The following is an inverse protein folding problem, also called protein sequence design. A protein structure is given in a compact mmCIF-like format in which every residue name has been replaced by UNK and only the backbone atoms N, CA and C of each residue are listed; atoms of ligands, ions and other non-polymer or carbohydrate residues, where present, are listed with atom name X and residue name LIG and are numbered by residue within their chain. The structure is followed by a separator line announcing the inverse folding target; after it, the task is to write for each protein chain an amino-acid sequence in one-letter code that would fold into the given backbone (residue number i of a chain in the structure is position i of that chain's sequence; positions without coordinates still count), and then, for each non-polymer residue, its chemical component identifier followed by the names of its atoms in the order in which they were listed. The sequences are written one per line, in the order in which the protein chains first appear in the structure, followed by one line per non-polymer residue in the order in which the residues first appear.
data_IF_565649193314
#
_entry.id   IF_565649193314
#
_cell.length_a   1.000
_cell.length_b   1.000
_cell.length_c   1.000
_cell.angle_alpha   90.00
_cell.angle_beta   90.00
_cell.angle_gamma   90.00
#
_symmetry.space_group_name_H-M   'P 1'
#
loop_
_entity.id
_entity.type
_entity.pdbx_description
1 polymer ?
#
# COMPACT_ATOMS: atom_id res chain seq x y z
N UNK A 1 2.78 -0.59 -7.96
CA UNK A 1 4.12 -1.01 -7.48
C UNK A 1 5.32 -0.53 -7.97
N UNK A 2 6.32 -0.09 -7.59
CA UNK A 2 7.38 0.44 -7.80
C UNK A 2 8.20 -0.68 -8.75
N UNK A 3 8.47 -0.62 -10.01
CA UNK A 3 9.69 -1.87 -10.38
C UNK A 3 10.82 -1.83 -10.52
N UNK A 4 11.41 -2.84 -10.76
CA UNK A 4 12.78 -2.92 -10.28
C UNK A 4 14.17 -1.70 -10.68
N UNK A 5 13.44 -1.16 -11.59
CA UNK A 5 14.52 -0.04 -12.38
C UNK A 5 13.78 1.16 -11.09
N UNK A 6 12.41 1.17 -10.81
CA UNK A 6 12.25 2.50 -9.54
C UNK A 6 13.09 2.06 -7.87
N UNK A 7 12.73 0.70 -7.96
CA UNK A 7 13.33 0.61 -6.56
C UNK A 7 14.85 0.96 -6.75
N UNK A 8 15.39 0.67 -7.81
CA UNK A 8 17.05 1.19 -8.02
C UNK A 8 17.67 2.59 -8.02
N UNK A 9 16.73 3.14 -8.65
CA UNK A 9 17.16 4.82 -8.78
C UNK A 9 16.11 5.36 -6.82
N UNK A 10 15.34 4.75 -6.65
CA UNK A 10 15.32 5.13 -5.38
C UNK A 10 16.10 4.90 -4.31
N UNK A 11 16.64 3.67 -4.12
CA UNK A 11 17.63 3.63 -3.37
C UNK A 11 18.83 4.77 -3.22
N UNK A 12 19.36 4.92 -4.57
CA UNK A 12 20.74 5.92 -4.95
C UNK A 12 20.35 6.93 -4.76
N UNK A 13 18.82 7.58 -4.93
CA UNK A 13 18.56 8.71 -4.06
C UNK A 13 18.37 8.83 -2.68
N UNK A 14 18.10 7.72 -2.06
CA UNK A 14 18.30 7.87 -0.43
C UNK A 14 20.12 7.92 -0.26
N UNK A 15 20.48 7.22 -0.51
CA UNK A 15 22.20 7.35 -0.53
C UNK A 15 22.53 8.65 -0.95
N UNK A 16 22.49 8.83 -1.99
CA UNK A 16 23.18 10.21 -2.60
C UNK A 16 22.24 11.95 -2.08
N UNK A 17 20.88 11.69 -1.95
CA UNK A 17 20.48 12.65 -2.09
C UNK A 17 19.91 13.20 -3.44
N UNK A 18 20.58 12.92 -4.37
CA UNK A 18 21.25 13.58 -6.20
C UNK A 18 19.56 13.19 -6.82
N UNK A 19 19.07 14.25 -6.98
CA UNK A 19 17.75 13.58 -7.63
C UNK A 19 17.88 13.77 -9.10
N UNK A 20 17.87 12.78 -9.81
CA UNK A 20 17.56 13.30 -11.22
C UNK A 20 16.52 13.17 -12.13
N UNK A 21 16.08 13.06 -13.79
CA UNK A 21 14.93 13.73 -14.31
C UNK A 21 14.27 12.37 -13.93
N UNK A 22 14.81 11.28 -13.94
CA UNK A 22 13.95 9.79 -13.39
C UNK A 22 13.18 10.20 -12.31
N UNK A 23 14.00 10.25 -11.10
CA UNK A 23 13.73 10.28 -9.96
C UNK A 23 12.52 11.28 -9.50
N UNK A 24 13.16 12.47 -10.19
CA UNK A 24 12.05 13.79 -10.20
C UNK A 24 10.22 13.13 -10.99
N UNK A 25 10.07 12.83 -11.90
CA UNK A 25 9.17 11.80 -12.71
C UNK A 25 8.52 11.21 -11.43
N UNK A 26 9.20 10.08 -11.27
CA UNK A 26 8.80 9.04 -10.35
C UNK A 26 8.18 9.79 -8.62
N UNK A 27 8.82 10.65 -8.47
CA UNK A 27 8.29 11.41 -6.95
C UNK A 27 6.99 12.18 -7.36
N UNK A 28 6.60 12.54 -8.55
CA UNK A 28 5.76 13.44 -9.08
C UNK A 28 4.28 11.94 -9.42
N UNK A 29 5.16 11.00 -9.73
CA UNK A 29 4.00 9.86 -9.68
C UNK A 29 3.62 9.65 -8.04
N UNK A 30 4.33 9.25 -7.54
CA UNK A 30 4.20 9.05 -5.64
C UNK A 30 3.47 9.89 -5.16
N UNK A 31 3.33 11.15 -5.14
CA UNK A 31 2.80 12.33 -5.09
C UNK A 31 1.17 11.84 -5.12
N UNK A 32 1.32 12.25 -6.57
CA UNK A 32 -0.40 11.66 -7.35
C UNK A 32 -1.07 10.85 -6.36
N UNK A 33 0.11 9.61 -6.13
CA UNK A 33 -0.77 8.34 -6.04
C UNK A 33 -0.62 8.33 -4.45
N UNK A 34 -0.22 9.15 -3.42
CA UNK A 34 -0.15 8.66 -2.02
C UNK A 34 -0.77 8.25 -1.29
N UNK A 35 -2.10 8.81 -1.37
CA UNK A 35 -3.19 8.17 -0.72
C UNK A 35 -3.65 6.98 -0.98
N UNK A 36 -3.96 6.42 -2.26
CA UNK A 36 -3.80 5.12 -2.79
C UNK A 36 -2.72 4.22 -2.07
N UNK A 37 -1.54 4.94 -2.12
CA UNK A 37 -0.33 3.93 -1.62
C UNK A 37 -0.62 3.78 -0.11
N UNK A 38 -1.13 4.72 0.56
CA UNK A 38 -0.82 4.33 1.78
C UNK A 38 -2.38 3.48 2.30
N UNK A 39 -3.36 3.88 1.87
CA UNK A 39 -4.41 2.79 1.96
C UNK A 39 -4.46 1.26 1.80
N UNK A 40 -3.37 1.36 0.29
CA UNK A 40 -2.84 0.04 0.27
C UNK A 40 -1.62 -0.40 1.63
N UNK A 41 -1.15 0.06 1.87
CA UNK A 41 0.04 -0.48 3.02
C UNK A 41 -0.79 -0.76 3.98
N UNK A 42 -1.53 0.29 5.24
CA UNK A 42 -2.69 0.20 5.66
C UNK A 42 -3.70 -0.91 5.49
N UNK A 43 -3.90 -1.36 4.45
CA UNK A 43 -4.93 -3.02 4.58
C UNK A 43 -3.52 -4.15 4.49
N UNK A 44 -2.46 -3.97 3.82
CA UNK A 44 -1.65 -4.66 3.53
C UNK A 44 -0.94 -5.39 5.62
N UNK A 45 -0.88 -4.23 5.95
CA UNK A 45 -0.44 -4.20 7.66
C UNK A 45 -1.63 -5.01 8.02
N UNK A 46 -3.38 -4.61 8.13
CA UNK A 46 -4.09 -5.11 8.36
C UNK A 46 -4.26 -6.63 8.19
N UNK A 47 -4.44 -7.24 7.03
CA UNK A 47 -4.03 -8.65 6.76
C UNK A 47 -2.77 -8.98 7.53
N UNK A 48 -1.82 -8.64 6.99
CA UNK A 48 -0.83 -9.40 8.00
C UNK A 48 -0.58 -9.38 9.29
N UNK A 49 -1.00 -8.83 10.23
CA UNK A 49 -1.06 -9.23 11.41
C UNK A 49 -2.08 -10.30 11.66
N UNK A 50 -3.43 -9.86 10.87
CA UNK A 50 -4.64 -10.99 10.98
C UNK A 50 -3.68 -12.60 10.66
N UNK A 51 -3.22 -12.69 9.59
CA UNK A 51 -2.36 -13.59 9.28
C UNK A 51 -1.50 -13.97 10.21
N UNK A 52 -0.90 -13.32 11.28
CA UNK A 52 -0.08 -13.65 12.54
C UNK A 52 -1.02 -14.22 13.15
N UNK A 53 -2.33 -13.76 13.38
CA UNK A 53 -3.27 -14.03 14.48
C UNK A 53 -3.75 -15.62 14.04
N UNK A 54 -3.83 -15.85 12.48
CA UNK A 54 -4.59 -16.80 12.49
C UNK A 54 -3.68 -17.95 11.73
N UNK A 55 -2.37 -17.58 12.23
CA UNK A 55 -0.86 -18.60 12.08
C UNK A 55 -0.63 -19.40 13.60
N UNK A 56 -1.34 -18.69 14.61
CA UNK A 56 -1.87 -19.16 16.31
C UNK A 56 -2.99 -20.17 16.46
N UNK A 57 -3.85 -20.02 14.85
CA UNK A 57 -5.22 -20.79 15.31
C UNK A 57 -5.84 -21.68 13.95
N UNK A 58 -4.80 -22.70 13.41
CA UNK A 58 -4.65 -23.51 12.37
C UNK A 58 -6.24 -23.34 11.54
N UNK A 59 -6.35 -22.58 10.33
CA UNK A 59 -6.81 -22.67 8.98
C UNK A 59 -8.37 -22.24 9.67
N UNK A 60 -8.46 -20.80 10.17
CA UNK A 60 -9.68 -20.24 10.62
C UNK A 60 -10.10 -19.83 9.54
N UNK A 61 -11.01 -20.38 9.04
CA UNK A 61 -12.76 -19.28 8.00
C UNK A 61 -12.43 -17.85 8.62
N UNK A 62 -12.72 -17.33 7.24
CA UNK A 62 -12.93 -15.97 6.89
C UNK A 62 -13.57 -15.80 7.79
N UNK A 63 -13.82 -15.28 9.40
CA UNK A 63 -15.05 -14.57 10.23
C UNK A 63 -16.07 -13.59 9.21
N UNK A 64 -17.37 -13.54 9.65
CA UNK A 64 -18.49 -12.82 9.07
C UNK A 64 -18.59 -11.42 8.48
N UNK A 65 -17.62 -11.22 9.92
CA UNK A 65 -17.44 -9.75 10.20
C UNK A 65 -15.71 -9.11 9.11
N UNK A 66 -14.91 -9.93 8.70
CA UNK A 66 -13.85 -9.21 8.01
C UNK A 66 -14.44 -8.77 6.76
N UNK A 67 -15.78 -9.40 5.78
CA UNK A 67 -16.64 -9.16 5.06
C UNK A 67 -17.39 -7.25 5.09
N UNK A 68 -17.74 -7.13 6.49
CA UNK A 68 -17.83 -6.23 6.94
C UNK A 68 -16.55 -4.51 6.91
N UNK A 69 -15.46 -5.35 7.14
CA UNK A 69 -14.42 -4.27 7.55
C UNK A 69 -13.55 -3.91 6.18
N UNK A 70 -13.73 -5.16 5.08
CA UNK A 70 -13.80 -5.25 4.01
C UNK A 70 -14.57 -4.22 3.09
N UNK A 71 -15.76 -4.81 3.12
CA UNK A 71 -16.50 -3.30 2.46
C UNK A 71 -16.55 -1.88 3.47
N UNK A 72 -16.26 -1.53 4.20
CA UNK A 72 -15.91 -0.60 4.87
C UNK A 72 -15.18 0.58 4.01
N UNK A 73 -13.91 -0.79 3.36
CA UNK A 73 -12.28 0.10 3.06
C UNK A 73 -12.83 0.24 1.64
N UNK A 74 -13.31 -0.24 1.40
CA UNK A 74 -13.98 -0.70 -0.70
C UNK A 74 -14.68 0.85 -0.74
N UNK A 75 -15.31 0.96 0.31
CA UNK A 75 -16.66 2.00 0.47
C UNK A 75 -15.88 3.36 0.35
N UNK A 76 -14.87 3.24 1.81
CA UNK A 76 -13.91 4.19 1.81
C UNK A 76 -13.05 4.56 0.63
N UNK A 77 -12.36 3.97 -0.49
CA UNK A 77 -12.03 3.99 -1.72
C UNK A 77 -12.87 4.30 -2.73
N UNK A 78 -13.80 4.06 -2.51
CA UNK A 78 -14.80 4.95 -3.80
C UNK A 78 -15.42 5.75 -3.78
N UNK A 79 -15.59 6.45 -2.10
CA UNK A 79 -15.73 8.03 -1.82
C UNK A 79 -14.56 8.94 -1.85
N UNK A 80 -13.42 8.55 -2.06
CA UNK A 80 -11.89 9.15 -2.87
C UNK A 80 -11.72 9.29 -3.62
N UNK A 81 -12.26 8.64 -4.74
CA UNK A 81 -12.14 8.31 -5.98
C UNK A 81 -13.08 9.01 -7.01
N UNK A 82 -14.23 9.88 -6.58
CA UNK A 82 -14.78 10.89 -7.06
C UNK A 82 -14.82 12.48 -6.77
N UNK A 83 -13.55 12.77 -6.19
CA UNK A 83 -13.28 14.30 -5.94
C UNK A 83 -12.00 14.62 -6.63
#
# INVERSE_FOLDING_TARGET
MFTDRDRVRLRAWLESGVEDDGTRMLFVSVRRNLNRITGDVELLVAVARRLREGRMMGRARLPRDLARTVRRLEEGVRLRGRS
#
